data_IF_209513708952
#
_entry.id   IF_209513708952
#
_cell.length_a   1.000
_cell.length_b   1.000
_cell.length_c   1.000
_cell.angle_alpha   90.00
_cell.angle_beta   90.00
_cell.angle_gamma   90.00
#
_symmetry.space_group_name_H-M   'P 1'
#
loop_
_entity.id
_entity.type
_entity.pdbx_description
1 polymer ?
#
# COMPACT_ATOMS: atom_id res chain seq x y z
N UNK A 1 15.22 62.07 6.09
CA UNK A 1 13.30 62.25 6.22
C UNK A 1 13.16 60.85 5.89
N UNK A 2 12.38 59.71 5.98
CA UNK A 2 11.52 59.38 7.52
C UNK A 2 11.73 57.77 7.85
N UNK A 3 12.10 57.58 8.91
CA UNK A 3 12.48 56.19 9.68
C UNK A 3 11.01 55.75 10.03
N UNK A 4 10.68 54.19 9.80
CA UNK A 4 9.55 53.55 10.67
C UNK A 4 10.55 52.41 11.61
N UNK A 5 9.81 51.57 12.59
CA UNK A 5 10.46 50.90 13.19
C UNK A 5 9.14 50.24 14.11
N UNK A 6 9.39 48.85 13.82
CA UNK A 6 8.45 48.08 14.62
C UNK A 6 7.34 47.90 14.73
N UNK A 7 6.86 46.60 15.13
CA UNK A 7 5.81 45.57 16.24
C UNK A 7 5.50 44.67 15.60
N UNK A 8 5.34 43.60 16.58
CA UNK A 8 5.30 43.32 18.29
C UNK A 8 5.61 41.92 18.21
N UNK A 9 6.57 41.60 19.48
CA UNK A 9 6.53 40.11 19.89
C UNK A 9 5.20 39.73 20.48
N UNK A 10 4.23 39.14 21.05
CA UNK A 10 3.94 38.79 22.02
C UNK A 10 4.15 37.04 22.29
N UNK A 11 3.76 36.82 23.46
CA UNK A 11 3.61 35.42 23.60
C UNK A 11 2.59 35.27 25.07
N UNK A 12 2.26 33.43 24.88
CA UNK A 12 1.37 32.70 26.11
C UNK A 12 0.03 33.14 25.62
N UNK A 13 -0.62 31.78 26.07
CA UNK A 13 -2.16 31.29 25.77
C UNK A 13 -2.13 30.21 25.99
N UNK A 14 -1.70 29.60 27.05
CA UNK A 14 -1.93 28.29 28.02
C UNK A 14 -3.24 28.52 28.74
N UNK A 15 -4.00 27.13 28.94
CA UNK A 15 -5.21 27.25 29.73
C UNK A 15 -6.62 27.65 29.21
N UNK A 16 -6.93 26.55 28.18
CA UNK A 16 -8.26 26.13 28.30
C UNK A 16 -8.52 24.67 28.14
N UNK A 17 -7.91 24.36 29.44
CA UNK A 17 -8.18 22.76 29.68
C UNK A 17 -9.49 22.95 30.87
N UNK A 18 -10.07 21.87 30.90
CA UNK A 18 -11.67 21.69 31.97
C UNK A 18 -12.72 22.68 32.43
N UNK A 19 -13.79 22.53 31.36
CA UNK A 19 -14.82 22.88 31.93
C UNK A 19 -15.50 22.37 30.18
N UNK A 20 -16.54 21.67 29.88
CA UNK A 20 -17.53 20.95 30.18
C UNK A 20 -17.28 19.44 30.49
N UNK A 21 -17.63 18.95 31.79
CA UNK A 21 -17.93 17.54 32.40
C UNK A 21 -19.26 18.05 33.72
N UNK A 22 -20.05 17.84 32.86
CA UNK A 22 -21.29 17.34 33.64
C UNK A 22 -22.37 17.30 33.14
N UNK A 23 -23.53 16.57 32.69
CA UNK A 23 -24.73 15.99 32.65
C UNK A 23 -25.08 14.81 32.32
N UNK A 24 -24.85 13.88 33.99
CA UNK A 24 -26.15 13.77 34.50
C UNK A 24 -27.57 13.15 33.51
N UNK A 25 -28.21 12.21 33.06
CA UNK A 25 -28.01 10.79 33.96
C UNK A 25 -29.35 10.71 34.03
N UNK A 26 -29.79 9.30 33.73
CA UNK A 26 -31.12 8.52 33.92
C UNK A 26 -30.91 6.91 33.50
N UNK A 27 -31.16 6.32 34.57
CA UNK A 27 -31.48 5.10 35.21
C UNK A 27 -31.94 4.22 33.96
N UNK A 28 -31.98 2.45 33.79
CA UNK A 28 -32.55 1.50 34.14
C UNK A 28 -32.67 0.43 32.97
N UNK A 29 -32.43 -0.54 34.08
CA UNK A 29 -32.87 -1.82 32.83
C UNK A 29 -31.91 -2.81 32.92
N UNK A 30 -32.37 -4.40 33.68
CA UNK A 30 -32.08 -5.40 33.85
C UNK A 30 -31.99 -6.38 33.19
N UNK A 31 -31.04 -7.52 33.74
CA UNK A 31 -30.52 -8.80 32.99
C UNK A 31 -31.33 -9.79 32.18
N UNK A 32 -30.67 -10.23 30.88
CA UNK A 32 -30.66 -11.81 31.14
C UNK A 32 -30.14 -12.28 29.58
N UNK A 33 -29.95 -13.27 29.79
CA UNK A 33 -28.70 -14.35 28.75
C UNK A 33 -29.92 -14.88 27.97
N UNK A 34 -29.69 -14.83 26.90
CA UNK A 34 -29.89 -16.42 25.79
C UNK A 34 -28.66 -16.54 25.19
N UNK A 35 -28.41 -17.70 25.57
CA UNK A 35 -27.55 -18.86 24.80
C UNK A 35 -28.45 -19.36 23.37
N UNK A 36 -27.71 -19.32 22.10
CA UNK A 36 -28.10 -19.66 20.73
C UNK A 36 -26.82 -20.43 20.42
N UNK A 37 -26.56 -21.50 21.05
CA UNK A 37 -26.14 -22.55 20.17
C UNK A 37 -26.63 -23.22 19.18
N UNK A 38 -25.91 -23.61 17.79
CA UNK A 38 -25.93 -24.25 16.89
C UNK A 38 -24.71 -25.39 16.29
N UNK A 39 -25.01 -26.14 16.57
CA UNK A 39 -23.75 -26.90 16.24
C UNK A 39 -23.70 -28.00 14.70
N UNK A 40 -23.47 -27.56 13.29
CA UNK A 40 -23.12 -28.05 12.30
C UNK A 40 -21.89 -29.00 12.03
N UNK A 41 -21.36 -30.17 13.05
CA UNK A 41 -20.51 -31.50 12.25
C UNK A 41 -19.82 -31.28 10.97
N UNK A 42 -18.41 -32.01 11.30
CA UNK A 42 -17.24 -32.08 10.45
C UNK A 42 -17.76 -33.50 9.92
N UNK A 43 -17.02 -33.02 8.37
CA UNK A 43 -16.29 -33.89 7.73
C UNK A 43 -15.59 -34.00 6.54
N UNK A 44 -13.88 -34.20 6.45
CA UNK A 44 -13.43 -35.36 6.60
C UNK A 44 -12.88 -35.66 4.57
N UNK A 45 -11.76 -36.18 4.80
CA UNK A 45 -10.45 -36.17 3.39
C UNK A 45 -11.36 -37.33 2.83
N UNK A 46 -10.67 -37.38 1.07
CA UNK A 46 -9.50 -38.66 1.16
C UNK A 46 -8.98 -38.19 -0.65
N UNK A 47 -8.18 -38.92 -0.66
CA UNK A 47 -7.24 -38.73 -2.15
C UNK A 47 -7.68 -38.91 -3.29
N UNK A 48 -7.06 -38.71 -3.95
CA UNK A 48 -6.68 -39.28 -5.53
C UNK A 48 -5.34 -39.10 -6.44
N UNK A 49 -4.86 -40.19 -7.18
CA UNK A 49 -3.25 -39.82 -7.48
C UNK A 49 -3.36 -40.15 -9.18
N UNK A 50 -2.35 -39.58 -9.87
CA UNK A 50 -1.89 -39.80 -11.01
C UNK A 50 -1.83 -41.05 -11.92
N UNK A 51 -1.76 -41.39 -13.19
CA UNK A 51 -0.64 -40.97 -14.19
C UNK A 51 -1.12 -40.71 -15.42
N UNK A 52 -0.29 -40.58 -17.09
CA UNK A 52 0.67 -40.14 -17.03
C UNK A 52 1.24 -39.22 -18.42
N UNK A 53 2.53 -38.85 -18.63
CA UNK A 53 2.77 -38.65 -20.28
C UNK A 53 2.68 -37.10 -20.65
N UNK A 54 3.48 -36.38 -21.24
CA UNK A 54 4.75 -36.60 -22.06
C UNK A 54 4.70 -35.48 -22.64
N UNK A 55 5.71 -34.43 -23.93
CA UNK A 55 7.21 -34.43 -22.98
C UNK A 55 7.77 -33.62 -22.58
N UNK A 56 9.17 -33.86 -22.11
CA UNK A 56 10.65 -33.54 -21.59
C UNK A 56 10.74 -32.52 -22.14
N UNK A 57 10.84 -30.64 -21.96
CA UNK A 57 11.72 -29.78 -22.58
C UNK A 57 12.59 -29.13 -21.59
N UNK A 58 13.63 -29.81 -22.28
CA UNK A 58 15.45 -29.10 -21.70
C UNK A 58 15.22 -27.70 -21.91
N UNK A 59 14.98 -26.67 -21.13
CA UNK A 59 15.07 -25.01 -21.59
C UNK A 59 15.61 -24.85 -19.88
N UNK A 60 16.88 -24.67 -20.22
CA UNK A 60 17.34 -23.51 -19.39
C UNK A 60 17.02 -22.83 -18.02
N UNK A 61 17.63 -23.80 -17.32
CA UNK A 61 17.52 -23.53 -15.55
C UNK A 61 17.75 -22.02 -15.01
N UNK A 62 17.19 -21.19 -15.24
CA UNK A 62 17.26 -19.27 -14.99
C UNK A 62 16.63 -19.81 -13.22
N UNK A 63 16.83 -18.93 -12.29
CA UNK A 63 16.18 -19.23 -11.43
C UNK A 63 14.63 -18.18 -11.65
N UNK A 64 13.71 -19.78 -11.95
CA UNK A 64 12.21 -18.85 -11.68
C UNK A 64 11.65 -17.82 -10.33
N UNK A 65 12.36 -16.83 -10.21
CA UNK A 65 12.08 -15.56 -9.34
C UNK A 65 9.99 -15.98 -9.09
N UNK A 66 9.76 -16.32 -8.23
CA UNK A 66 8.73 -16.71 -7.66
C UNK A 66 7.44 -15.37 -7.54
N UNK A 67 6.82 -15.21 -8.34
CA UNK A 67 6.23 -13.91 -8.68
C UNK A 67 5.20 -14.03 -6.85
N UNK A 68 4.80 -12.79 -6.42
CA UNK A 68 3.91 -12.64 -5.11
C UNK A 68 2.50 -12.82 -5.59
N UNK A 69 2.00 -13.59 -5.09
CA UNK A 69 -0.16 -13.40 -5.41
C UNK A 69 -0.43 -12.47 -5.26
N UNK A 70 -1.35 -12.52 -6.11
CA UNK A 70 -2.16 -11.10 -6.42
C UNK A 70 -1.58 -10.10 -7.39
N UNK A 71 -0.31 -9.99 -7.30
CA UNK A 71 0.47 -9.16 -7.79
C UNK A 71 0.64 -9.54 -9.48
N UNK A 72 -0.35 -8.98 -10.62
CA UNK A 72 -0.30 -9.50 -12.02
C UNK A 72 0.89 -9.21 -12.58
N UNK A 73 1.60 -10.00 -13.97
CA UNK A 73 2.28 -9.94 -14.65
C UNK A 73 2.91 -8.55 -15.11
N UNK A 74 1.85 -7.84 -15.47
CA UNK A 74 1.95 -6.34 -15.93
C UNK A 74 2.55 -5.34 -15.14
N UNK A 75 3.01 -5.42 -13.51
CA UNK A 75 2.90 -4.79 -12.73
C UNK A 75 4.98 -5.00 -12.41
N UNK A 76 4.93 -6.75 -13.11
CA UNK A 76 6.32 -7.09 -12.75
C UNK A 76 7.24 -6.76 -14.43
N UNK A 77 6.14 -6.65 -15.28
CA UNK A 77 6.96 -6.04 -16.76
C UNK A 77 7.17 -4.34 -16.54
N UNK A 78 6.36 -3.36 -16.06
CA UNK A 78 6.48 -2.03 -15.22
C UNK A 78 7.25 -1.86 -14.34
N UNK A 79 7.63 -2.64 -13.30
CA UNK A 79 8.88 -2.96 -12.37
C UNK A 79 10.25 -2.84 -13.19
N UNK A 80 10.16 -3.97 -14.20
CA UNK A 80 11.75 -3.50 -14.70
C UNK A 80 11.78 -2.23 -15.72
N UNK A 81 10.84 -1.64 -16.01
CA UNK A 81 10.97 -0.88 -17.01
C UNK A 81 11.53 0.28 -15.79
N UNK A 82 10.79 0.56 -14.65
CA UNK A 82 11.06 1.59 -13.42
C UNK A 82 12.78 1.44 -13.13
N UNK A 83 12.89 0.01 -13.06
CA UNK A 83 14.36 -0.38 -12.31
C UNK A 83 15.07 -0.19 -13.32
N UNK A 84 15.23 0.28 -14.65
CA UNK A 84 16.16 0.42 -15.73
C UNK A 84 16.38 1.84 -15.96
N UNK A 85 14.93 2.65 -15.51
CA UNK A 85 15.02 4.00 -15.61
C UNK A 85 13.90 4.85 -16.94
N UNK A 86 13.56 3.71 -17.30
CA UNK A 86 13.15 3.63 -18.62
C UNK A 86 10.92 4.28 -18.63
N UNK A 87 10.85 3.98 -17.38
CA UNK A 87 9.65 4.35 -17.11
C UNK A 87 9.42 5.79 -16.44
N UNK A 88 8.24 6.62 -16.51
CA UNK A 88 7.18 6.71 -17.48
C UNK A 88 7.26 6.39 -18.27
N UNK A 89 8.39 7.12 -19.36
CA UNK A 89 8.74 6.96 -20.36
C UNK A 89 8.25 6.13 -21.74
N UNK A 90 9.22 5.30 -21.27
CA UNK A 90 8.57 4.02 -22.34
C UNK A 90 6.95 3.85 -22.61
N UNK A 91 6.32 4.10 -21.32
CA UNK A 91 5.15 3.72 -21.66
C UNK A 91 4.26 4.72 -22.80
N UNK A 92 5.26 5.66 -23.45
CA UNK A 92 4.73 5.91 -24.80
C UNK A 92 3.11 7.06 -24.63
N UNK A 93 2.32 7.10 -23.56
CA UNK A 93 1.16 7.30 -23.42
C UNK A 93 1.49 8.47 -22.49
N UNK A 94 1.06 10.04 -23.03
CA UNK A 94 1.27 11.19 -22.61
C UNK A 94 0.07 11.16 -21.15
N UNK A 95 0.62 12.12 -20.20
CA UNK A 95 0.17 11.93 -18.86
C UNK A 95 0.06 10.75 -17.95
N UNK A 96 0.79 9.48 -18.50
CA UNK A 96 1.15 8.47 -17.24
C UNK A 96 2.24 9.12 -16.80
N UNK A 97 2.45 8.69 -14.95
CA UNK A 97 3.55 9.46 -14.02
C UNK A 97 3.95 8.07 -13.31
N UNK A 98 5.22 8.65 -13.01
CA UNK A 98 6.20 8.17 -12.23
C UNK A 98 6.90 8.73 -11.54
N UNK A 99 8.00 8.66 -10.52
CA UNK A 99 9.30 9.05 -10.09
C UNK A 99 8.74 10.20 -8.73
N UNK A 100 7.13 10.40 -8.94
CA UNK A 100 6.75 11.42 -7.70
C UNK A 100 7.10 10.62 -6.01
N UNK A 101 7.37 11.72 -5.39
CA UNK A 101 7.50 11.19 -3.97
C UNK A 101 6.00 10.79 -2.86
N UNK A 102 6.13 9.39 -2.61
CA UNK A 102 5.24 8.86 -1.92
C UNK A 102 5.30 8.61 -0.59
N UNK A 103 4.82 9.60 0.10
CA UNK A 103 4.75 10.47 1.56
C UNK A 103 4.46 8.96 2.76
N UNK A 104 4.22 8.18 2.07
CA UNK A 104 3.59 7.04 3.05
C UNK A 104 3.04 7.65 4.52
N UNK A 105 2.07 8.16 4.39
CA UNK A 105 0.97 9.07 5.47
C UNK A 105 0.37 7.99 6.65
N UNK A 106 -0.21 6.86 5.54
CA UNK A 106 -1.14 5.83 6.56
C UNK A 106 -0.08 4.37 6.98
N UNK A 107 0.92 4.75 6.99
CA UNK A 107 2.62 4.27 7.63
C UNK A 107 2.48 2.64 7.18
N UNK A 108 1.61 1.98 6.15
CA UNK A 108 1.42 0.85 5.71
C UNK A 108 2.66 0.48 5.17
N UNK A 109 3.43 0.87 4.93
CA UNK A 109 4.83 0.53 4.64
C UNK A 109 5.57 1.10 5.31
N UNK A 110 7.54 0.27 5.71
CA UNK A 110 7.98 -0.32 6.55
C UNK A 110 8.79 1.79 6.60
N UNK A 111 9.07 2.26 7.71
CA UNK A 111 9.34 3.62 7.87
C UNK A 111 10.96 3.54 7.60
N UNK A 112 11.56 2.57 7.77
CA UNK A 112 12.88 2.32 8.10
C UNK A 112 13.68 1.09 7.91
N UNK A 113 14.47 0.83 6.84
CA UNK A 113 15.77 -0.54 6.48
C UNK A 113 16.04 -1.00 7.54
N UNK A 114 16.63 -1.97 7.17
CA UNK A 114 17.29 -2.92 7.84
C UNK A 114 18.19 -2.53 9.14
N UNK A 115 18.60 -1.10 8.82
CA UNK A 115 19.98 -0.77 9.58
C UNK A 115 19.48 0.41 10.22
N UNK A 116 18.01 0.28 10.24
CA UNK A 116 17.60 1.53 11.03
C UNK A 116 17.44 3.02 10.56
N UNK A 117 17.88 3.30 9.09
CA UNK A 117 17.26 4.26 8.41
C UNK A 117 16.45 4.83 7.50
N UNK A 118 15.96 6.38 7.75
CA UNK A 118 14.48 6.02 6.95
C UNK A 118 14.78 6.25 5.83
N UNK A 119 13.20 5.03 5.54
CA UNK A 119 13.17 4.75 3.61
C UNK A 119 12.74 5.88 2.85
N UNK A 120 12.74 6.42 1.99
CA UNK A 120 12.56 7.40 0.91
C UNK A 120 11.72 6.77 -0.31
N UNK A 121 10.65 6.82 -0.70
CA UNK A 121 10.08 5.90 -1.80
C UNK A 121 9.32 6.85 -2.42
N UNK A 122 8.80 5.72 -4.03
CA UNK A 122 8.22 6.98 -4.96
C UNK A 122 7.20 6.23 -5.79
N UNK A 123 6.16 6.86 -6.11
CA UNK A 123 5.39 5.95 -6.94
C UNK A 123 5.46 6.32 -8.13
N UNK A 124 4.68 5.28 -8.93
CA UNK A 124 4.70 4.83 -10.56
C UNK A 124 3.22 4.53 -10.93
N UNK A 125 2.86 4.94 -11.79
CA UNK A 125 1.53 4.21 -12.39
C UNK A 125 1.84 2.87 -13.01
N UNK A 126 1.06 1.61 -13.36
CA UNK A 126 1.72 0.45 -13.34
C UNK A 126 1.19 0.63 -14.72
N UNK A 127 0.01 0.69 -15.66
CA UNK A 127 -0.30 0.88 -17.17
C UNK A 127 -0.19 2.37 -17.68
N UNK A 128 0.09 2.24 -18.75
CA UNK A 128 0.15 3.18 -19.61
C UNK A 128 -1.44 3.75 -19.34
N UNK A 129 -1.45 5.40 -19.27
CA UNK A 129 -2.61 6.08 -19.14
C UNK A 129 -3.74 6.03 -20.42
N UNK A 130 -4.95 5.96 -20.25
CA UNK A 130 -5.18 5.51 -21.63
C UNK A 130 -5.95 7.32 -21.85
N UNK A 131 -5.93 7.74 -23.23
CA UNK A 131 -6.61 8.74 -24.19
C UNK A 131 -8.12 8.95 -23.19
N UNK A 132 -8.44 10.44 -22.82
CA UNK A 132 -9.64 10.80 -22.33
C UNK A 132 -9.84 9.91 -21.28
N UNK A 133 -9.22 9.29 -20.27
CA UNK A 133 -9.24 8.49 -18.94
C UNK A 133 -8.82 9.05 -18.19
N UNK A 134 -9.03 9.32 -16.87
CA UNK A 134 -8.04 9.32 -15.67
C UNK A 134 -6.69 8.31 -16.22
N UNK A 135 -5.95 8.14 -15.01
CA UNK A 135 -5.11 7.65 -14.33
C UNK A 135 -6.41 6.09 -13.84
N UNK A 136 -6.19 4.70 -13.57
CA UNK A 136 -6.56 4.03 -13.09
C UNK A 136 -6.15 3.93 -11.55
N UNK A 137 -5.94 2.34 -10.28
CA UNK A 137 -5.77 2.58 -9.43
C UNK A 137 -4.43 1.81 -9.22
N UNK A 138 -3.99 1.11 -9.95
CA UNK A 138 -2.75 0.66 -9.95
C UNK A 138 -1.30 1.58 -9.43
N UNK A 139 -0.49 1.15 -9.07
CA UNK A 139 0.58 1.86 -8.47
C UNK A 139 1.72 0.88 -8.35
N UNK A 140 3.09 1.07 -8.10
CA UNK A 140 3.94 0.28 -7.79
C UNK A 140 4.21 1.39 -7.02
N UNK A 141 5.62 0.95 -5.88
CA UNK A 141 5.92 2.13 -4.94
C UNK A 141 7.29 1.44 -4.53
N UNK A 142 8.09 2.12 -5.13
CA UNK A 142 9.98 1.67 -4.90
C UNK A 142 10.32 2.48 -3.38
N UNK A 143 11.34 1.65 -2.62
CA UNK A 143 11.97 2.04 -1.19
C UNK A 143 13.33 2.56 -2.15
N UNK A 144 13.82 3.14 -1.13
CA UNK A 144 15.30 3.66 -1.41
C UNK A 144 16.50 2.62 -0.93
N UNK A 145 15.54 1.55 0.21
CA UNK A 145 15.64 0.49 0.77
C UNK A 145 16.33 -0.86 -0.48
N UNK A 146 15.67 -0.34 -1.92
CA UNK A 146 15.41 -1.45 -3.03
C UNK A 146 13.83 -2.09 -2.72
N UNK A 147 13.64 -2.07 -1.82
CA UNK A 147 11.80 -2.79 -1.71
C UNK A 147 11.39 -2.12 -2.68
N UNK A 148 9.92 -2.91 -3.20
CA UNK A 148 8.97 -2.45 -4.31
C UNK A 148 7.85 -3.48 -3.57
N UNK A 149 6.81 -2.34 -4.10
CA UNK A 149 5.17 -2.81 -3.41
C UNK A 149 4.42 -2.39 -4.57
N UNK A 150 3.29 -3.64 -4.82
CA UNK A 150 2.25 -2.99 -5.68
C UNK A 150 0.78 -3.15 -4.93
N UNK A 151 0.21 -1.93 -5.47
CA UNK A 151 -1.08 -1.90 -4.81
C UNK A 151 -2.14 -1.77 -6.11
N UNK A 152 -2.98 -2.69 -5.99
CA UNK A 152 -3.88 -2.61 -7.21
C UNK A 152 -5.50 -1.53 -6.71
N UNK A 153 -5.48 -1.44 -5.54
CA UNK A 153 -6.89 -0.70 -5.09
C UNK A 153 -6.68 0.41 -4.54
N UNK A 154 -5.43 1.07 -5.31
CA UNK A 154 -5.18 2.40 -4.92
C UNK A 154 -4.55 3.45 -3.47
N UNK A 155 -3.88 2.17 -3.22
CA UNK A 155 -2.96 2.72 -2.04
C UNK A 155 -3.70 2.16 -0.70
N UNK A 156 -4.85 1.48 -0.58
CA UNK A 156 -5.54 0.84 -0.09
C UNK A 156 -4.45 -0.60 1.22
N UNK A 157 -4.18 -1.42 0.21
CA UNK A 157 -3.40 -2.48 0.63
C UNK A 157 -2.11 -2.74 -0.32
N UNK A 158 -1.41 -3.49 0.08
CA UNK A 158 0.14 -3.05 -0.56
C UNK A 158 0.54 -4.74 -0.45
N UNK A 159 1.10 -5.32 -1.85
CA UNK A 159 1.70 -6.49 -1.82
C UNK A 159 3.26 -6.29 -2.10
N UNK A 160 4.36 -7.04 -1.34
CA UNK A 160 5.68 -7.02 -1.48
C UNK A 160 5.89 -7.38 -3.04
N UNK A 161 6.62 -6.78 -3.49
CA UNK A 161 7.37 -7.65 -4.89
C UNK A 161 8.82 -8.11 -4.92
N UNK A 162 9.32 -7.34 -4.07
CA UNK A 162 10.69 -7.75 -3.94
C UNK A 162 11.72 -6.88 -2.27
#
# INVERSE_FOLDING_TARGET
>A
MKAKVLRILSVLGAVVVAVVVALLTTQGGDDKSATSSVTSTKAAATSAATPDGMPRGTGSTAPVVSKAPGVPDRAYATLREIDAGRWPGSANSPGTKGGDRFYNRGGDLPAKDADGKAITYQEWDVNPKQPGRSRDAERIVTGSDGSAWYTGDHYETFTRMR
#
